data_IF_088193213449
#
_entry.id   IF_088193213449
#
_cell.length_a   1.000
_cell.length_b   1.000
_cell.length_c   1.000
_cell.angle_alpha   90.00
_cell.angle_beta   90.00
_cell.angle_gamma   90.00
#
_symmetry.space_group_name_H-M   'P 1'
#
loop_
_entity.id
_entity.type
_entity.pdbx_description
1 polymer ?
#
# COMPACT_ATOMS: atom_id res chain seq x y z
N UNK A 1 12.19 -2.29 10.48
CA UNK A 1 13.13 -3.16 10.27
C UNK A 1 12.21 -4.39 9.84
N UNK A 2 11.74 -5.10 10.89
CA UNK A 2 11.04 -6.25 10.94
C UNK A 2 10.08 -6.49 9.60
N UNK A 3 9.27 -5.36 10.18
CA UNK A 3 7.79 -5.43 9.49
C UNK A 3 8.11 -4.89 7.45
N UNK A 4 9.29 -4.51 7.54
CA UNK A 4 9.57 -4.22 6.00
C UNK A 4 9.97 -5.73 5.40
N UNK A 5 10.66 -6.35 6.00
CA UNK A 5 11.41 -7.75 5.52
C UNK A 5 10.21 -8.99 5.43
N UNK A 6 8.67 -8.74 6.28
CA UNK A 6 7.48 -9.53 6.00
C UNK A 6 6.80 -9.16 4.68
N UNK A 7 6.85 -7.61 4.70
CA UNK A 7 5.87 -7.00 3.58
C UNK A 7 6.54 -7.14 2.50
N UNK A 8 8.28 -6.87 2.42
CA UNK A 8 9.11 -7.13 0.99
C UNK A 8 8.60 -8.56 0.52
N UNK A 9 8.47 -9.18 1.62
CA UNK A 9 8.67 -11.26 1.43
C UNK A 9 6.99 -11.60 0.58
N UNK A 10 6.26 -10.88 1.12
CA UNK A 10 4.66 -10.93 0.51
C UNK A 10 4.72 -10.36 -0.70
N UNK A 11 5.18 -8.90 -0.66
CA UNK A 11 5.02 -8.60 -2.35
C UNK A 11 5.66 -9.39 -3.36
N UNK A 12 7.04 -9.71 -3.18
CA UNK A 12 7.69 -10.29 -3.84
C UNK A 12 6.86 -11.90 -4.19
N UNK A 13 6.22 -12.58 -3.52
CA UNK A 13 5.53 -13.67 -3.31
C UNK A 13 4.07 -13.24 -4.50
N UNK A 14 3.86 -12.33 -4.32
CA UNK A 14 2.57 -11.59 -5.16
C UNK A 14 3.25 -11.19 -6.90
N UNK A 15 4.62 -11.46 -6.99
CA UNK A 15 5.55 -11.03 -7.96
C UNK A 15 5.68 -9.56 -8.19
N UNK A 16 5.76 -8.90 -7.64
CA UNK A 16 6.12 -7.46 -7.44
C UNK A 16 7.59 -7.15 -7.76
N UNK A 17 7.90 -6.30 -8.82
CA UNK A 17 9.54 -6.17 -8.74
C UNK A 17 10.14 -5.75 -7.73
N UNK A 18 11.11 -6.06 -7.13
CA UNK A 18 11.99 -5.72 -5.95
C UNK A 18 12.44 -4.14 -5.94
N UNK A 19 12.64 -3.56 -7.33
CA UNK A 19 12.46 -1.88 -7.24
C UNK A 19 10.93 -1.44 -7.39
N UNK A 20 10.17 -1.74 -7.40
CA UNK A 20 9.02 -1.42 -6.99
C UNK A 20 8.32 -1.63 -5.56
N UNK A 21 9.07 -2.44 -4.53
CA UNK A 21 8.64 -2.98 -3.42
C UNK A 21 9.83 -1.69 -2.74
N UNK A 22 10.93 -1.55 -3.37
CA UNK A 22 11.55 -0.39 -2.24
C UNK A 22 11.18 0.92 -2.48
N UNK A 23 10.69 1.32 -3.82
CA UNK A 23 9.95 3.16 -3.97
C UNK A 23 8.98 2.83 -2.78
N UNK A 24 7.87 1.37 -2.69
CA UNK A 24 6.74 1.74 -1.69
C UNK A 24 7.07 1.86 -0.16
N UNK A 25 8.88 1.05 0.21
CA UNK A 25 8.87 1.32 1.63
C UNK A 25 9.23 2.86 1.37
N UNK A 26 10.39 3.18 0.94
CA UNK A 26 10.56 5.14 0.55
C UNK A 26 8.97 5.79 0.51
N UNK A 27 8.38 5.45 -0.09
CA UNK A 27 6.75 6.66 -0.12
C UNK A 27 6.08 5.96 1.61
N UNK A 28 6.19 5.22 1.99
CA UNK A 28 5.67 4.66 3.39
C UNK A 28 6.73 5.61 4.30
N UNK A 29 7.89 5.93 4.28
CA UNK A 29 8.89 6.66 4.92
C UNK A 29 8.70 8.37 5.13
N UNK A 30 8.21 8.03 3.44
CA UNK A 30 8.60 10.00 3.19
C UNK A 30 7.09 10.09 3.57
N UNK A 31 5.84 9.63 3.87
CA UNK A 31 4.22 9.78 4.51
C UNK A 31 3.61 8.90 4.88
N UNK A 32 4.10 8.37 6.17
CA UNK A 32 3.70 7.56 6.71
C UNK A 32 2.21 7.78 7.35
N UNK A 33 1.40 8.78 7.55
CA UNK A 33 0.32 9.33 7.58
C UNK A 33 -0.72 8.99 6.59
N UNK A 34 -0.08 9.37 5.02
CA UNK A 34 -0.93 8.23 4.09
C UNK A 34 -0.94 6.78 3.89
N UNK A 35 -0.17 6.37 3.98
CA UNK A 35 -0.38 4.75 4.20
C UNK A 35 -1.07 4.30 5.34
N UNK A 36 -1.46 4.65 6.67
CA UNK A 36 -2.17 4.58 7.49
C UNK A 36 -3.62 5.37 6.93
N UNK A 37 -3.60 6.19 6.80
CA UNK A 37 -5.05 6.41 6.15
C UNK A 37 -5.64 5.57 5.08
N UNK A 38 -5.08 4.86 3.85
CA UNK A 38 -4.96 3.83 2.86
C UNK A 38 -5.00 2.92 3.65
N UNK A 39 -4.38 2.33 4.71
CA UNK A 39 -4.78 0.76 5.31
C UNK A 39 -6.26 0.63 6.51
N UNK A 40 -6.46 2.00 7.04
CA UNK A 40 -7.77 2.14 7.26
C UNK A 40 -8.59 1.97 6.50
N UNK A 41 -9.04 2.74 5.51
CA UNK A 41 -10.03 2.97 4.23
C UNK A 41 -10.23 1.66 3.65
N UNK A 42 -8.97 0.52 3.42
CA UNK A 42 -9.12 -0.19 2.95
C UNK A 42 -9.58 -1.46 3.94
N UNK A 43 -9.54 -1.18 4.87
CA UNK A 43 -10.00 -2.26 5.90
C UNK A 43 -11.60 -1.70 6.37
N UNK A 44 -11.83 -0.28 6.20
CA UNK A 44 -13.24 -0.55 6.69
C UNK A 44 -13.92 -0.80 4.86
N UNK A 45 -13.44 -0.79 3.47
CA UNK A 45 -14.04 -1.17 3.00
C UNK A 45 -13.99 -2.47 2.68
N UNK A 46 -13.31 -2.97 3.49
CA UNK A 46 -13.00 -5.03 3.39
C UNK A 46 -14.37 -5.23 4.52
N UNK A 47 -14.50 -4.26 5.46
CA UNK A 47 -15.88 -4.48 6.86
C UNK A 47 -16.68 -4.83 5.70
N UNK A 48 -17.35 -3.57 5.04
CA UNK A 48 -18.55 -3.29 4.28
C UNK A 48 -18.50 -4.28 3.17
N UNK A 49 -17.70 -5.46 3.18
CA UNK A 49 -18.25 -6.55 2.14
C UNK A 49 -17.80 -6.65 0.91
N UNK A 50 -16.41 -5.19 0.83
CA UNK A 50 -15.85 -5.18 -0.73
C UNK A 50 -14.29 -6.26 -0.40
N UNK A 51 -14.49 -7.30 -1.52
CA UNK A 51 -13.15 -7.74 -1.77
C UNK A 51 -11.82 -7.16 -1.63
N UNK A 52 -10.85 -7.71 -0.91
CA UNK A 52 -9.73 -6.83 -0.35
C UNK A 52 -8.89 -6.33 -1.41
N UNK A 53 -8.65 -6.74 -2.32
CA UNK A 53 -8.33 -6.53 -3.23
C UNK A 53 -9.75 -5.69 -4.61
N UNK A 54 -10.66 -5.83 -4.72
CA UNK A 54 -10.97 -4.55 -5.28
C UNK A 54 -10.80 -3.26 -4.21
N UNK A 55 -10.68 -2.98 -2.79
CA UNK A 55 -10.77 -2.25 -1.73
C UNK A 55 -9.42 -1.61 -2.38
N UNK A 56 -8.37 -2.50 -2.15
CA UNK A 56 -6.86 -1.59 -2.33
C UNK A 56 -7.04 -0.97 -3.17
N UNK A 57 -7.48 -1.73 -4.78
CA UNK A 57 -7.10 -1.05 -6.10
C UNK A 57 -8.12 0.27 -5.40
N UNK A 58 -9.43 0.34 -5.48
CA UNK A 58 -9.86 1.65 -4.95
C UNK A 58 -9.35 2.70 -4.31
N UNK A 59 -9.18 2.38 -3.20
CA UNK A 59 -7.97 3.28 -2.34
C UNK A 59 -6.86 3.92 -2.89
N UNK A 60 -5.89 2.72 -3.38
CA UNK A 60 -5.04 3.30 -4.05
C UNK A 60 -5.30 4.30 -4.94
N UNK A 61 -6.10 3.97 -5.79
CA UNK A 61 -6.40 4.55 -7.05
C UNK A 61 -6.89 6.44 -6.91
N UNK A 62 -7.61 6.28 -5.13
CA UNK A 62 -8.20 7.69 -4.46
C UNK A 62 -7.21 8.26 -4.06
N UNK A 63 -6.00 7.31 -4.17
CA UNK A 63 -4.73 8.29 -3.57
C UNK A 63 -2.96 8.41 -4.69
N UNK A 64 -3.96 8.30 -5.48
CA UNK A 64 -2.74 7.52 -6.47
C UNK A 64 -2.33 8.98 -6.91
N UNK A 65 -2.88 10.28 -7.13
CA UNK A 65 -1.82 11.74 -7.40
C UNK A 65 -1.10 12.23 -5.82
N UNK A 66 -1.54 11.69 -4.70
CA UNK A 66 -0.97 11.80 -3.59
C UNK A 66 0.32 10.88 -3.68
N UNK A 67 0.60 9.76 -4.05
CA UNK A 67 1.65 8.31 -3.97
C UNK A 67 2.33 9.40 -5.69
N UNK A 68 1.69 9.99 -6.24
CA UNK A 68 2.49 10.40 -7.44
C UNK A 68 3.36 11.43 -6.71
N UNK A 69 2.89 12.80 -5.38
CA UNK A 69 3.51 13.76 -5.65
C UNK A 69 4.69 13.21 -4.69
N UNK A 70 4.80 11.75 -4.13
CA UNK A 70 5.77 11.11 -2.96
C UNK A 70 6.50 10.25 -4.24
N UNK A 71 6.34 10.10 -5.40
CA UNK A 71 7.63 8.83 -6.17
C UNK A 71 8.47 10.10 -6.58
#
# INVERSE_FOLDING_TARGET
>A
MFKNFLLKKMLRAQGVPEAQIDVLIKMMEKNPQLFKDIALEIKEKTKNGVDQMTASMEVMKKYEDELKKLA
#
